data_IF_828513521417
#
_entry.id   IF_828513521417
#
_cell.length_a   1.000
_cell.length_b   1.000
_cell.length_c   1.000
_cell.angle_alpha   90.00
_cell.angle_beta   90.00
_cell.angle_gamma   90.00
#
_symmetry.space_group_name_H-M   'P 1'
#
loop_
_entity.id
_entity.type
_entity.pdbx_description
1 polymer ?
#
# COMPACT_ATOMS: atom_id res chain seq x y z
N UNK A 1 4.37 -20.64 3.69
CA UNK A 1 3.83 -21.14 2.75
C UNK A 1 4.67 -20.57 1.26
N UNK A 2 5.21 -21.15 0.43
CA UNK A 2 6.11 -21.40 -0.46
C UNK A 2 5.16 -19.76 -1.39
N UNK A 3 6.69 -19.24 -2.48
CA UNK A 3 5.88 -18.08 -3.36
C UNK A 3 5.13 -18.55 -4.19
N UNK A 4 5.11 -19.79 -4.70
CA UNK A 4 4.06 -20.38 -6.20
C UNK A 4 2.89 -20.92 -5.29
N UNK A 5 2.54 -20.97 -3.79
CA UNK A 5 1.46 -21.17 -3.54
C UNK A 5 1.09 -19.79 -2.94
N UNK A 6 1.49 -19.09 -2.97
CA UNK A 6 0.67 -17.38 -2.48
C UNK A 6 0.47 -17.71 -4.15
N UNK A 7 0.99 -17.33 -4.64
CA UNK A 7 0.68 -17.18 -6.38
C UNK A 7 -0.72 -17.98 -7.15
N UNK A 8 -0.81 -19.63 -6.62
CA UNK A 8 -1.59 -20.08 -6.95
C UNK A 8 -3.09 -19.73 -6.29
N UNK A 9 -3.10 -19.35 -4.81
CA UNK A 9 -4.17 -19.09 -3.91
C UNK A 9 -4.45 -17.93 -4.26
N UNK A 10 -4.32 -17.02 -4.86
CA UNK A 10 -4.36 -15.72 -5.15
C UNK A 10 -5.17 -15.66 -6.47
N UNK A 11 -4.15 -16.39 -7.50
CA UNK A 11 -5.04 -17.04 -8.98
C UNK A 11 -5.89 -17.21 -9.10
N UNK A 12 -6.31 -18.44 -8.72
CA UNK A 12 -7.95 -19.45 -7.79
C UNK A 12 -8.52 -18.40 -7.06
N UNK A 13 -8.29 -17.54 -6.40
CA UNK A 13 -9.59 -16.45 -5.92
C UNK A 13 -9.91 -15.14 -7.10
N UNK A 14 -9.06 -14.78 -8.04
CA UNK A 14 -8.98 -13.95 -8.67
C UNK A 14 -9.90 -14.48 -10.29
N UNK A 15 -9.84 -15.86 -10.38
CA UNK A 15 -10.51 -17.14 -11.33
C UNK A 15 -12.08 -16.94 -11.04
N UNK A 16 -11.91 -16.88 -9.92
CA UNK A 16 -13.91 -17.51 -9.20
C UNK A 16 -14.18 -16.08 -9.07
N UNK A 17 -13.70 -14.83 -9.10
CA UNK A 17 -14.15 -13.41 -9.62
C UNK A 17 -14.50 -12.94 -8.01
N UNK A 18 -14.41 -11.57 -7.57
CA UNK A 18 -14.45 -10.95 -6.71
C UNK A 18 -15.14 -9.33 -6.59
N UNK A 19 -16.64 -9.59 -6.58
CA UNK A 19 -17.30 -8.61 -6.61
C UNK A 19 -17.08 -7.41 -6.13
N UNK A 20 -16.54 -7.52 -4.49
CA UNK A 20 -16.51 -6.68 -3.88
C UNK A 20 -15.36 -5.93 -4.44
N UNK A 21 -14.09 -6.08 -5.21
CA UNK A 21 -12.88 -5.55 -5.32
C UNK A 21 -13.16 -4.83 -6.98
N UNK A 22 -14.16 -4.57 -7.36
CA UNK A 22 -14.95 -3.68 -8.71
C UNK A 22 -14.60 -2.22 -8.47
N UNK A 23 -15.09 -2.19 -7.40
CA UNK A 23 -15.10 -1.24 -6.92
C UNK A 23 -14.19 0.10 -6.20
N UNK A 24 -13.65 1.17 -6.09
CA UNK A 24 -12.81 1.86 -5.17
C UNK A 24 -12.92 1.90 -3.69
N UNK A 25 -12.49 1.10 -2.53
CA UNK A 25 -12.92 1.46 -1.15
C UNK A 25 -13.16 2.66 -1.49
N UNK A 26 -14.39 3.02 0.03
CA UNK A 26 -15.24 4.06 0.20
C UNK A 26 -14.16 5.05 0.99
N UNK A 27 -13.41 3.84 2.12
CA UNK A 27 -12.44 4.90 2.65
C UNK A 27 -10.91 5.52 1.48
N UNK A 28 -10.90 4.76 0.54
CA UNK A 28 -9.74 5.00 -0.40
C UNK A 28 -10.03 6.63 -0.92
N UNK A 29 -11.50 6.63 -1.52
CA UNK A 29 -12.01 7.88 -1.99
C UNK A 29 -12.16 9.14 -1.16
N UNK A 30 -12.90 8.96 0.00
CA UNK A 30 -12.56 10.45 1.02
C UNK A 30 -11.42 10.69 1.04
N UNK A 31 -10.39 9.45 1.59
CA UNK A 31 -8.99 9.65 1.57
C UNK A 31 -8.86 10.23 0.76
N UNK A 32 -8.46 9.89 -0.21
CA UNK A 32 -7.70 10.90 -1.18
C UNK A 32 -8.50 12.38 -1.68
N UNK A 33 -10.00 12.60 -1.43
CA UNK A 33 -10.51 13.68 -1.80
C UNK A 33 -10.03 14.58 -0.57
N UNK A 34 -9.77 14.14 0.72
CA UNK A 34 -9.29 14.94 1.10
C UNK A 34 -7.35 15.25 1.81
N UNK A 35 -7.33 14.62 1.26
CA UNK A 35 -5.82 14.45 1.45
C UNK A 35 -4.63 14.78 0.49
N UNK A 36 -5.11 13.98 -0.98
CA UNK A 36 -4.50 13.81 -1.90
C UNK A 36 -4.97 14.78 -3.03
N UNK A 37 -6.00 15.43 -3.01
CA UNK A 37 -6.49 16.06 -4.32
C UNK A 37 -6.12 17.27 -4.64
N UNK A 38 -5.73 18.34 -3.66
CA UNK A 38 -5.91 19.61 -3.38
C UNK A 38 -3.98 19.69 -3.54
N UNK A 39 -3.32 18.50 -2.93
CA UNK A 39 -1.29 18.40 -2.93
C UNK A 39 -1.07 18.33 -4.31
N UNK A 40 -1.93 17.56 -4.94
CA UNK A 40 -1.83 16.66 -6.51
C UNK A 40 -2.49 17.32 -7.58
N UNK A 41 -3.43 18.36 -7.54
CA UNK A 41 -4.49 18.82 -8.78
C UNK A 41 -4.48 18.63 -10.28
N UNK A 42 -2.73 18.05 -10.40
CA UNK A 42 -2.58 17.77 -11.99
C UNK A 42 -2.09 16.02 -12.29
N UNK A 43 -2.55 15.43 -10.93
CA UNK A 43 -2.16 14.08 -11.01
C UNK A 43 -0.33 13.74 -10.47
N UNK A 44 -0.23 12.60 -10.06
CA UNK A 44 1.24 12.76 -10.05
C UNK A 44 1.63 11.01 -9.96
N UNK A 45 2.76 10.94 -9.57
CA UNK A 45 2.86 9.09 -9.71
C UNK A 45 2.58 8.17 -8.60
N UNK A 46 2.31 7.22 -8.36
CA UNK A 46 1.21 6.58 -7.96
C UNK A 46 1.55 4.91 -7.74
N UNK A 47 1.74 4.04 -6.66
CA UNK A 47 2.05 2.89 -6.52
C UNK A 47 0.69 2.22 -5.81
N UNK A 48 0.13 1.59 -6.41
CA UNK A 48 -0.60 0.47 -5.56
C UNK A 48 -0.40 -1.16 -5.80
N UNK A 49 -0.12 -1.19 -4.34
CA UNK A 49 0.25 -2.22 -3.92
C UNK A 49 -0.01 -3.21 -3.42
N UNK A 50 -0.24 -4.43 -4.17
CA UNK A 50 -1.15 -5.35 -4.28
C UNK A 50 -2.02 -5.38 -4.82
N UNK A 51 -2.62 -4.41 -5.80
CA UNK A 51 -3.58 -3.44 -6.49
C UNK A 51 -4.48 -4.63 -7.06
N UNK A 52 -4.00 -5.82 -7.25
CA UNK A 52 -5.03 -7.10 -7.45
C UNK A 52 -5.70 -6.78 -8.89
N UNK A 53 -6.88 -6.95 -9.32
CA UNK A 53 -7.49 -5.89 -10.81
C UNK A 53 -7.51 -4.51 -10.65
N UNK A 54 -6.99 -4.05 -10.07
CA UNK A 54 -7.07 -2.28 -9.95
C UNK A 54 -7.93 -1.68 -9.65
N UNK A 55 -8.63 -2.06 -9.26
CA UNK A 55 -10.12 -1.21 -8.69
C UNK A 55 -9.51 0.24 -7.91
N UNK A 56 -8.17 0.66 -7.35
CA UNK A 56 -7.97 1.80 -7.12
C UNK A 56 -6.87 2.56 -8.11
N UNK A 57 -6.62 1.83 -8.83
CA UNK A 57 -4.93 2.05 -10.12
C UNK A 57 -5.88 2.66 -11.28
N UNK A 58 -7.26 1.48 -11.85
CA UNK A 58 -7.93 2.89 -12.98
C UNK A 58 -8.54 3.94 -12.42
N UNK A 59 -9.20 4.04 -11.13
CA UNK A 59 -9.74 4.97 -10.58
C UNK A 59 -8.87 6.26 -10.75
N UNK A 60 -7.07 6.31 -10.31
CA UNK A 60 -6.00 6.51 -10.54
C UNK A 60 -5.85 7.07 -11.66
N UNK A 61 -5.48 6.36 -12.61
CA UNK A 61 -5.24 6.61 -13.87
C UNK A 61 -6.42 7.52 -14.99
N UNK A 62 -7.88 7.30 -14.27
CA UNK A 62 -9.12 8.25 -14.77
C UNK A 62 -8.62 9.72 -14.71
N UNK A 63 -7.68 9.72 -13.82
CA UNK A 63 -8.25 11.21 -12.81
C UNK A 63 -6.00 11.92 -13.39
N UNK A 64 -5.76 11.09 -14.38
CA UNK A 64 -3.98 11.28 -14.68
C UNK A 64 -2.80 11.22 -13.89
N UNK A 65 -3.16 10.11 -13.32
CA UNK A 65 -2.06 9.75 -12.33
C UNK A 65 -1.28 8.63 -13.22
N UNK A 66 -0.12 8.53 -13.30
CA UNK A 66 1.09 7.52 -13.61
C UNK A 66 0.99 6.38 -12.39
N UNK A 67 0.33 5.45 -12.93
CA UNK A 67 0.29 4.42 -11.78
C UNK A 67 0.93 3.19 -11.87
N UNK A 68 2.01 2.59 -11.50
CA UNK A 68 2.46 1.79 -10.79
C UNK A 68 1.81 0.42 -10.22
N UNK A 69 0.83 -0.89 -11.11
CA UNK A 69 0.52 -1.88 -9.98
C UNK A 69 1.24 -3.04 -9.70
N UNK A 70 1.50 -3.35 -8.75
CA UNK A 70 2.36 -4.57 -8.22
C UNK A 70 1.55 -5.78 -7.89
N UNK A 71 1.21 -6.92 -8.09
CA UNK A 71 0.37 -7.87 -7.60
C UNK A 71 1.01 -9.44 -7.68
N UNK A 72 1.07 -10.30 -7.32
CA UNK A 72 1.51 -11.53 -7.37
C UNK A 72 1.04 -12.18 -8.57
N UNK A 73 -0.51 -12.03 -8.59
CA UNK A 73 -1.16 -12.88 -8.94
C UNK A 73 -1.00 -12.25 -10.48
N UNK A 74 -0.73 -13.68 -11.54
CA UNK A 74 -0.77 -13.13 -12.84
C UNK A 74 -1.71 -12.91 -13.47
N UNK A 75 -3.37 -13.50 -13.02
CA UNK A 75 -4.44 -13.35 -13.36
C UNK A 75 -4.93 -12.24 -13.00
N UNK A 76 -4.79 -11.85 -11.95
CA UNK A 76 -5.25 -10.24 -11.54
C UNK A 76 -4.94 -9.12 -12.59
N UNK A 77 -3.27 -9.30 -12.38
CA UNK A 77 -2.86 -8.65 -13.89
C UNK A 77 -3.48 -8.32 -15.13
N UNK A 78 -3.33 -9.77 -15.63
CA UNK A 78 -4.26 -9.70 -17.00
C UNK A 78 -5.36 -9.40 -16.94
N UNK A 79 -6.36 -9.53 -15.84
CA UNK A 79 -7.70 -9.32 -15.79
C UNK A 79 -7.78 -7.66 -15.92
N UNK A 80 -6.25 -6.68 -15.20
CA UNK A 80 -6.42 -5.36 -15.01
C UNK A 80 -6.28 -4.95 -16.34
N UNK A 81 -5.13 -5.26 -17.51
CA UNK A 81 -4.76 -5.17 -18.49
C UNK A 81 -5.83 -5.14 -19.39
N UNK A 82 -6.68 -6.15 -19.42
CA UNK A 82 -7.69 -6.06 -20.61
C UNK A 82 -8.66 -4.90 -19.92
N UNK A 83 -9.01 -4.85 -18.92
CA UNK A 83 -9.59 -3.49 -18.38
C UNK A 83 -9.27 -2.43 -18.59
N UNK A 84 -7.69 -2.37 -18.32
CA UNK A 84 -7.49 -1.15 -18.73
C UNK A 84 -7.34 -0.60 -20.07
N UNK A 85 -7.55 -1.56 -20.93
CA UNK A 85 -7.10 -1.33 -22.77
C UNK A 85 -8.99 -1.11 -23.36
N UNK A 86 -9.89 -1.59 -22.27
CA UNK A 86 -11.17 -1.56 -23.05
C UNK A 86 -11.93 -0.03 -22.07
N UNK A 87 -10.70 0.57 -21.65
CA UNK A 87 -11.09 1.95 -20.78
C UNK A 87 -9.84 3.06 -21.80
N UNK A 88 -9.12 2.38 -22.33
CA UNK A 88 -8.37 3.40 -23.02
C UNK A 88 -7.23 4.24 -22.16
N UNK A 89 -7.27 3.48 -21.35
CA UNK A 89 -6.12 3.78 -19.91
C UNK A 89 -4.42 3.05 -19.57
N UNK A 90 -3.29 4.03 -19.58
CA UNK A 90 -2.12 3.16 -19.39
C UNK A 90 -1.98 3.19 -17.98
N UNK A 91 -1.14 1.75 -17.83
CA UNK A 91 -0.74 1.58 -16.33
C UNK A 91 0.53 0.60 -16.88
N UNK A 92 1.39 1.14 -15.45
CA UNK A 92 2.56 -0.15 -15.68
C UNK A 92 2.03 -1.43 -14.42
N UNK A 93 2.07 -2.56 -15.18
CA UNK A 93 1.54 -3.37 -14.35
C UNK A 93 2.73 -4.89 -14.50
N UNK A 94 3.21 -4.95 -13.31
CA UNK A 94 3.75 -5.62 -12.39
C UNK A 94 3.47 -7.41 -11.82
N UNK A 95 3.57 -8.31 -12.61
CA UNK A 95 2.56 -9.45 -11.95
C UNK A 95 4.36 -9.71 -10.64
N UNK A 96 4.51 -9.30 -9.66
CA UNK A 96 5.33 -9.30 -8.89
C UNK A 96 5.51 -9.68 -7.39
N UNK A 97 5.93 -10.76 -6.73
CA UNK A 97 6.22 -10.91 -5.19
C UNK A 97 6.02 -8.98 -4.61
N UNK A 98 5.89 -8.46 -3.70
CA UNK A 98 6.18 -7.24 -3.25
C UNK A 98 6.90 -7.40 -2.35
N UNK A 99 7.68 -8.25 -2.03
CA UNK A 99 8.92 -9.02 -1.52
C UNK A 99 10.34 -8.48 -2.03
N UNK A 100 10.14 -9.12 -3.36
CA UNK A 100 11.12 -8.95 -4.39
C UNK A 100 10.85 -7.70 -5.28
N UNK A 101 10.04 -7.24 -5.27
CA UNK A 101 9.82 -5.71 -6.22
C UNK A 101 10.89 -4.65 -6.09
N UNK A 102 11.67 -4.46 -6.56
CA UNK A 102 12.70 -3.52 -6.55
C UNK A 102 12.68 -1.96 -5.79
N UNK A 103 12.35 -1.39 -4.89
CA UNK A 103 11.58 -0.76 -4.38
C UNK A 103 12.74 0.84 -4.60
N UNK A 104 12.73 1.45 -5.54
CA UNK A 104 13.39 2.85 -5.63
C UNK A 104 13.33 3.56 -4.89
N UNK A 105 13.96 4.87 -4.20
CA UNK A 105 13.61 5.51 -3.24
C UNK A 105 13.34 6.80 -4.04
N UNK A 106 12.78 7.22 -3.11
CA UNK A 106 11.59 8.70 -4.05
C UNK A 106 11.17 8.73 -5.40
N UNK A 107 10.17 7.67 -5.38
CA UNK A 107 9.71 7.38 -6.69
C UNK A 107 7.80 8.29 -7.19
N UNK A 108 7.33 7.94 -5.65
CA UNK A 108 6.33 8.07 -5.63
C UNK A 108 5.26 8.89 -4.70
N UNK A 109 4.46 9.68 -5.12
CA UNK A 109 3.59 10.98 -4.58
C UNK A 109 2.97 10.27 -3.71
N UNK A 110 2.23 9.17 -4.56
CA UNK A 110 1.06 8.45 -3.26
C UNK A 110 1.31 6.72 -3.97
N UNK A 111 1.52 6.26 -2.40
CA UNK A 111 1.04 4.98 -2.35
C UNK A 111 -0.09 4.42 -1.94
N UNK A 112 -0.59 3.47 -2.10
CA UNK A 112 -2.17 2.52 -1.95
C UNK A 112 -1.39 1.59 -1.22
N UNK A 113 -2.14 1.04 0.06
CA UNK A 113 -2.18 -0.65 0.25
C UNK A 113 -3.20 -0.84 0.65
N UNK A 114 -3.54 -1.38 0.24
CA UNK A 114 -5.45 -2.49 0.88
C UNK A 114 -5.06 -3.76 1.00
N UNK A 115 -5.14 -4.25 2.25
CA UNK A 115 -5.32 -5.61 3.19
C UNK A 115 -4.03 -6.07 2.71
N UNK A 116 -3.00 -5.62 2.13
CA UNK A 116 -1.65 -6.29 2.25
C UNK A 116 -0.14 -5.68 3.26
N UNK A 117 -0.48 -5.81 3.82
CA UNK A 117 0.19 -5.09 4.94
C UNK A 117 1.20 -5.61 5.51
N UNK A 118 2.32 -6.33 4.67
CA UNK A 118 3.71 -6.81 5.37
C UNK A 118 4.64 -6.41 6.24
N UNK A 119 4.43 -6.48 7.25
CA UNK A 119 6.36 -5.62 7.84
C UNK A 119 7.38 -5.58 7.71
N UNK A 120 7.68 -6.68 7.32
CA UNK A 120 9.31 -6.92 6.43
C UNK A 120 8.99 -5.91 5.40
N UNK A 121 8.38 -5.43 4.74
CA UNK A 121 8.98 -4.33 3.81
C UNK A 121 8.60 -2.93 3.67
N UNK A 122 7.76 -2.62 5.00
CA UNK A 122 7.14 -1.23 5.47
C UNK A 122 8.52 -0.39 5.14
N UNK A 123 9.69 -0.99 5.24
CA UNK A 123 11.01 0.28 5.32
C UNK A 123 11.08 0.81 4.31
N UNK A 124 11.53 0.08 2.92
CA UNK A 124 11.21 -0.03 2.22
C UNK A 124 10.58 0.53 1.36
N UNK A 125 8.89 0.36 1.42
CA UNK A 125 7.90 0.89 0.86
C UNK A 125 8.19 2.38 1.45
N UNK A 126 8.23 2.68 2.61
CA UNK A 126 8.38 4.14 2.99
C UNK A 126 9.47 4.60 2.19
N UNK A 127 10.86 4.24 2.12
CA UNK A 127 11.80 4.71 1.67
C UNK A 127 11.42 5.01 -0.67
N UNK A 128 9.80 4.21 -0.78
CA UNK A 128 9.86 5.05 -2.29
C UNK A 128 8.77 6.18 -2.62
N UNK A 129 8.46 6.70 -1.57
CA UNK A 129 7.76 7.80 -1.34
C UNK A 129 8.45 8.92 -1.18
N UNK A 130 8.20 9.87 -2.25
CA UNK A 130 8.80 10.92 -2.26
C UNK A 130 8.84 12.03 -0.86
N UNK A 131 9.55 13.52 -0.46
CA UNK A 131 9.02 14.19 0.43
C UNK A 131 7.87 14.84 -0.18
N UNK A 132 6.61 14.76 0.65
CA UNK A 132 5.31 15.24 0.69
C UNK A 132 4.30 14.04 0.10
N UNK A 133 5.00 13.30 -0.22
CA UNK A 133 4.55 11.97 -0.38
C UNK A 133 3.39 11.45 0.63
N UNK A 134 2.18 10.69 0.06
CA UNK A 134 0.77 10.23 0.82
C UNK A 134 0.92 8.76 0.93
N UNK A 135 1.17 8.22 2.06
CA UNK A 135 0.23 6.28 2.13
C UNK A 135 -0.98 6.79 2.43
N UNK A 136 -1.92 5.83 1.50
CA UNK A 136 -3.09 5.51 2.10
C UNK A 136 -2.88 3.84 2.57
N UNK A 137 -3.30 3.77 3.62
CA UNK A 137 -3.52 2.28 3.59
C UNK A 137 -4.77 1.21 4.59
N UNK A 138 -5.37 0.24 3.92
CA UNK A 138 -6.22 -0.12 5.10
C UNK A 138 -5.75 -1.39 5.30
N UNK A 139 -6.21 -2.71 6.40
CA UNK A 139 -5.54 -3.49 6.70
C UNK A 139 -7.03 -4.01 7.53
N UNK A 140 -6.61 -5.41 7.95
CA UNK A 140 -7.18 -6.13 8.45
C UNK A 140 -6.66 -5.76 9.56
N UNK A 141 -7.17 -5.95 10.99
CA UNK A 141 -7.15 -5.84 12.19
C UNK A 141 -7.38 -7.22 13.13
N UNK A 142 -6.79 -7.63 14.03
CA UNK A 142 -6.90 -8.20 15.38
C UNK A 142 -7.94 -7.62 16.00
N UNK A 143 -8.81 -8.08 16.22
CA UNK A 143 -10.20 -7.34 16.89
C UNK A 143 -10.76 -8.86 18.24
N UNK A 144 -10.56 -8.40 19.47
CA UNK A 144 -10.93 -9.80 20.69
C UNK A 144 -10.80 -10.60 20.07
N UNK A 145 -10.73 -12.20 20.62
CA UNK A 145 -10.36 -13.68 20.73
C UNK A 145 -10.95 -13.88 19.01
N UNK A 146 -10.90 -12.94 17.87
CA UNK A 146 -10.97 -13.63 16.47
C UNK A 146 -10.07 -14.60 16.25
N UNK A 147 -9.50 -16.12 16.60
CA UNK A 147 -9.50 -17.24 16.08
C UNK A 147 -9.84 -18.06 14.73
N UNK A 148 -10.25 -17.31 14.16
CA UNK A 148 -10.72 -17.65 12.61
C UNK A 148 -9.14 -17.73 11.78
N UNK A 149 -9.02 -18.22 11.14
CA UNK A 149 -8.24 -18.64 10.27
C UNK A 149 -7.81 -17.69 9.25
N UNK A 150 -7.30 -17.01 9.18
CA UNK A 150 -6.92 -15.69 8.20
C UNK A 150 -5.95 -16.76 7.28
N UNK A 151 -7.02 -16.87 5.89
CA UNK A 151 -6.47 -17.44 4.99
C UNK A 151 -5.19 -16.76 4.81
N UNK A 152 -3.51 -17.06 4.49
CA UNK A 152 -2.84 -16.43 4.02
C UNK A 152 -2.00 -15.49 4.83
N UNK A 153 -0.80 -15.81 4.77
CA UNK A 153 0.44 -15.06 4.56
C UNK A 153 0.80 -13.69 5.20
N UNK A 154 -0.20 -13.19 5.66
CA UNK A 154 -0.21 -11.85 6.42
C UNK A 154 -1.03 -11.77 7.35
N UNK A 155 -0.47 -11.96 8.58
CA UNK A 155 -1.00 -12.01 10.17
C UNK A 155 -1.67 -10.42 9.85
N UNK A 156 -3.11 -10.09 10.66
CA UNK A 156 -3.82 -9.12 10.83
C UNK A 156 -2.82 -8.29 11.24
N UNK A 157 -2.80 -6.96 11.46
CA UNK A 157 -1.97 -5.80 12.77
C UNK A 157 -3.15 -5.93 14.15
N UNK A 158 -2.13 -5.74 14.91
CA UNK A 158 -2.41 -5.40 16.48
C UNK A 158 -2.80 -3.88 16.37
N UNK A 159 -3.99 -3.72 17.40
CA UNK A 159 -3.85 -2.48 17.63
C UNK A 159 -3.03 -1.67 17.82
N UNK A 160 -2.85 -0.39 17.32
CA UNK A 160 -1.89 0.44 17.49
C UNK A 160 -0.88 -0.27 16.65
N UNK A 161 -0.76 -1.01 16.17
CA UNK A 161 1.00 -1.77 15.52
C UNK A 161 1.07 -0.74 14.42
N UNK A 162 0.12 -0.18 13.75
CA UNK A 162 0.25 0.57 12.19
C UNK A 162 0.97 1.73 12.62
N UNK A 163 0.79 2.70 13.49
CA UNK A 163 1.88 3.67 13.99
C UNK A 163 3.05 3.31 14.15
N UNK A 164 3.33 2.69 15.11
CA UNK A 164 4.94 1.80 15.45
C UNK A 164 5.45 1.61 14.31
N UNK A 165 4.82 0.96 12.86
CA UNK A 165 5.82 1.12 12.00
C UNK A 165 5.67 1.61 10.93
N UNK A 166 4.93 3.01 11.02
CA UNK A 166 5.16 3.75 10.10
C UNK A 166 5.74 5.51 11.26
N UNK A 167 6.75 5.45 11.69
CA UNK A 167 7.01 6.28 13.05
C UNK A 167 7.52 7.59 12.12
N UNK A 168 8.31 7.44 10.40
CA UNK A 168 8.67 8.62 9.78
C UNK A 168 7.67 9.45 9.08
N UNK A 169 6.28 9.21 9.56
CA UNK A 169 5.12 9.58 8.87
C UNK A 169 4.30 10.33 9.58
N UNK A 170 3.66 11.70 8.55
CA UNK A 170 2.82 12.61 10.00
C UNK A 170 0.98 12.09 9.66
N UNK A 171 1.06 11.37 11.02
CA UNK A 171 -0.60 10.93 10.53
C UNK A 171 -1.61 11.58 10.43
N UNK A 172 -2.09 11.59 9.20
CA UNK A 172 -3.46 12.81 8.89
C UNK A 172 -4.44 11.91 9.46
N UNK A 173 -4.50 10.74 9.34
CA UNK A 173 -5.67 10.01 9.52
C UNK A 173 -5.41 8.58 10.21
N UNK A 174 -5.86 8.37 11.30
CA UNK A 174 -5.72 6.83 12.25
C UNK A 174 -6.88 6.60 12.65
N UNK A 175 -7.87 5.50 11.94
CA UNK A 175 -8.75 5.26 12.72
C UNK A 175 -9.05 3.24 12.93
N UNK A 176 -9.05 2.50 14.14
CA UNK A 176 -9.22 1.56 14.38
C UNK A 176 -11.09 1.23 14.34
N UNK A 177 -11.19 0.15 13.80
CA UNK A 177 -12.53 -0.34 14.37
C UNK A 177 -13.27 -1.25 14.17
N UNK A 178 -13.90 -2.25 14.60
CA UNK A 178 -14.62 -3.58 14.73
C UNK A 178 -15.38 -3.54 13.19
N UNK A 179 -15.52 -4.77 12.03
CA UNK A 179 -16.14 -4.98 10.99
C UNK A 179 -16.73 -6.06 11.38
N UNK A 180 -17.94 -6.34 11.43
CA UNK A 180 -18.20 -7.85 11.84
C UNK A 180 -17.34 -8.69 12.82
N UNK A 181 -16.99 -10.16 12.94
CA UNK A 181 -16.49 -10.48 13.41
C UNK A 181 -14.41 -9.95 13.16
N UNK A 182 -14.40 -9.29 12.64
CA UNK A 182 -12.44 -8.61 12.62
C UNK A 182 -12.68 -7.28 12.86
N UNK A 183 -11.56 -6.61 12.98
CA UNK A 183 -11.57 -5.61 12.85
C UNK A 183 -10.99 -4.91 11.73
N UNK A 184 -10.63 -3.33 11.38
CA UNK A 184 -10.20 -2.81 10.36
C UNK A 184 -9.49 -1.85 10.85
N UNK A 185 -8.28 -1.41 10.01
CA UNK A 185 -7.60 -0.31 10.40
C UNK A 185 -6.85 0.40 9.14
N UNK A 186 -8.09 1.84 8.89
CA UNK A 186 -7.49 3.12 8.00
C UNK A 186 -6.74 4.00 8.49
N UNK A 187 -6.04 4.07 7.34
CA UNK A 187 -4.76 5.03 8.28
C UNK A 187 -4.24 6.28 6.72
N UNK A 188 -4.43 7.31 7.12
CA UNK A 188 -3.40 8.36 5.93
C UNK A 188 -2.20 8.88 6.70
N UNK A 189 -1.10 8.31 5.91
CA UNK A 189 0.37 9.09 6.25
C UNK A 189 0.69 9.98 5.65
N UNK A 190 1.96 10.98 5.78
CA UNK A 190 1.99 12.47 5.00
C UNK A 190 4.21 12.20 5.37
N UNK A 191 4.90 12.06 4.25
CA UNK A 191 5.87 12.11 4.46
C UNK A 191 6.67 13.37 4.65
N UNK A 192 7.48 13.61 5.53
CA UNK A 192 7.93 14.91 5.57
C UNK A 192 8.65 15.76 4.64
N UNK A 193 8.30 16.84 4.20
CA UNK A 193 9.39 17.76 2.99
C UNK A 193 10.53 18.48 3.86
N UNK A 194 10.74 18.58 4.62
CA UNK A 194 12.22 18.18 5.57
C UNK A 194 13.17 17.56 5.51
N UNK A 195 14.35 17.95 5.08
CA UNK A 195 15.35 16.51 4.80
C UNK A 195 15.46 16.32 5.63
N UNK A 196 16.26 14.98 5.59
CA UNK A 196 16.54 14.17 7.41
C UNK A 196 17.96 14.93 7.64
N UNK A 197 18.39 15.47 8.42
CA UNK A 197 19.50 16.33 9.24
C UNK A 197 20.32 14.99 9.57
N UNK A 198 20.75 13.72 9.33
CA UNK A 198 21.70 13.01 9.47
C UNK A 198 23.17 13.47 10.96
N UNK A 199 22.88 14.20 11.83
CA UNK A 199 23.63 14.24 12.94
C UNK A 199 24.76 13.02 13.04
N UNK A 200 25.95 13.03 12.61
CA UNK A 200 27.01 12.48 12.76
C UNK A 200 27.37 13.02 13.93
N UNK A 201 27.38 12.38 15.03
CA UNK A 201 27.81 12.75 16.22
C UNK A 201 29.47 12.08 16.02
N UNK A 202 30.34 12.63 15.89
CA UNK A 202 31.63 12.14 16.11
C UNK A 202 32.55 12.31 17.53
N UNK A 203 32.32 10.57 17.88
CA UNK A 203 32.68 10.32 18.94
C UNK A 203 34.54 10.66 18.73
N UNK A 204 34.65 11.79 19.21
CA UNK A 204 36.53 11.89 19.53
C UNK A 204 37.10 10.81 20.40
N UNK A 205 37.57 10.39 20.26
CA UNK A 205 38.55 9.31 20.95
C UNK A 205 39.61 9.91 21.68
N UNK A 206 39.40 10.84 22.38
CA UNK A 206 40.79 11.59 22.99
C UNK A 206 41.71 10.10 23.60
N UNK A 207 42.60 9.80 23.05
CA UNK A 207 43.84 9.29 23.17
C UNK A 207 44.51 9.61 24.69
N UNK A 208 43.77 9.10 25.82
CA UNK A 208 44.92 9.54 26.99
C UNK A 208 46.15 8.45 27.07
N UNK A 209 46.81 9.35 26.44
CA UNK A 209 48.73 8.60 27.05
C UNK A 209 48.77 8.71 28.51
#
# INVERSE_FOLDING_TARGET
MELDERRSHWDLKYEQGLPSLEKPDPFYLSAFDRFVADSFPKGGTALDLAGGIGRHALWLAKKNWQVTVVDISDVAIRKLEQKAQQLGLTLELLAFDAKEYPFKPACFDLIVMFYHFDRDICPRVLSTLKPGGILICKSSLSWGSYEGAAPVSIKPLMRGEILSMLPSLQVMHHQERPVRDRGVVEYVGKKSTAPTVRIRVGLSHSRLE
#
